data_IF_430704343741
#
_entry.id   IF_430704343741
#
_cell.length_a   1.000
_cell.length_b   1.000
_cell.length_c   1.000
_cell.angle_alpha   90.00
_cell.angle_beta   90.00
_cell.angle_gamma   90.00
#
_symmetry.space_group_name_H-M   'P 1'
#
loop_
_entity.id
_entity.type
_entity.pdbx_description
1 polymer ?
#
# COMPACT_ATOMS: atom_id res chain seq x y z
N UNK A 1 20.35 -42.35 -0.90
CA UNK A 1 19.17 -41.43 -1.62
C UNK A 1 18.52 -40.82 -0.95
N UNK A 2 18.71 -39.73 -1.01
CA UNK A 2 18.28 -38.74 0.11
C UNK A 2 16.46 -38.37 -0.12
N UNK A 3 15.75 -38.31 0.53
CA UNK A 3 14.37 -38.02 -0.08
C UNK A 3 13.79 -36.84 1.01
N UNK A 4 13.86 -35.46 -0.06
CA UNK A 4 13.30 -34.34 0.20
C UNK A 4 11.84 -34.49 0.85
N UNK A 5 11.47 -33.97 2.49
CA UNK A 5 10.25 -33.85 2.53
C UNK A 5 9.74 -32.39 2.24
N UNK A 6 8.67 -32.12 1.54
CA UNK A 6 8.06 -30.85 1.71
C UNK A 6 6.89 -30.87 2.53
N UNK A 7 6.90 -29.82 3.39
CA UNK A 7 5.87 -29.94 4.54
C UNK A 7 5.03 -28.48 3.30
N UNK A 8 3.55 -28.76 3.46
CA UNK A 8 2.61 -28.00 2.90
C UNK A 8 1.89 -27.78 3.89
N UNK A 9 1.87 -26.22 4.15
CA UNK A 9 1.51 -25.59 5.28
C UNK A 9 -0.39 -25.01 4.62
N UNK A 10 -1.49 -25.90 5.03
CA UNK A 10 -2.36 -25.55 4.62
C UNK A 10 -3.23 -24.20 5.84
N UNK A 11 -2.87 -22.86 5.23
CA UNK A 11 -3.58 -21.92 6.33
C UNK A 11 -4.88 -21.75 5.81
N UNK A 12 -6.14 -21.82 6.90
CA UNK A 12 -7.85 -21.74 6.83
C UNK A 12 -7.49 -20.17 7.09
N UNK A 13 -7.92 -19.66 5.60
CA UNK A 13 -8.21 -18.27 5.64
C UNK A 13 -9.73 -17.92 6.43
N UNK A 14 -9.40 -17.11 7.87
CA UNK A 14 -10.79 -16.56 8.40
C UNK A 14 -10.96 -15.15 7.43
N UNK A 15 -12.19 -15.75 7.01
CA UNK A 15 -13.11 -13.70 6.64
C UNK A 15 -13.34 -13.30 7.20
N UNK A 16 -12.26 -12.19 7.93
CA UNK A 16 -13.15 -11.31 8.80
C UNK A 16 -13.29 -9.96 7.63
N UNK A 17 -14.61 -9.48 7.86
CA UNK A 17 -14.44 -8.31 7.21
C UNK A 17 -13.62 -7.33 7.94
N UNK A 18 -12.34 -6.76 7.90
CA UNK A 18 -11.54 -5.52 8.41
C UNK A 18 -12.88 -4.38 7.75
N UNK A 19 -13.10 -3.88 8.18
CA UNK A 19 -14.15 -2.51 7.75
C UNK A 19 -12.51 -1.14 7.73
N UNK A 20 -11.34 -1.28 8.14
CA UNK A 20 -10.53 -0.42 7.85
C UNK A 20 -9.10 -0.88 8.18
N UNK A 21 -8.04 -0.75 8.05
CA UNK A 21 -6.56 -0.85 7.73
C UNK A 21 -5.86 0.54 7.84
N UNK A 22 -5.16 0.83 8.83
CA UNK A 22 -4.37 1.66 9.56
C UNK A 22 -2.47 1.18 8.91
N UNK A 23 -2.25 1.85 8.18
CA UNK A 23 -1.00 1.67 7.54
C UNK A 23 0.10 3.06 8.29
N UNK A 24 1.34 2.41 8.76
CA UNK A 24 2.20 2.61 9.35
C UNK A 24 3.24 2.60 8.47
N UNK A 25 4.26 3.30 8.26
CA UNK A 25 5.53 3.16 8.28
C UNK A 25 5.72 4.90 7.55
N UNK A 26 7.15 4.63 6.05
CA UNK A 26 7.84 5.84 5.43
C UNK A 26 6.88 5.69 3.76
N UNK A 27 8.22 6.70 3.06
CA UNK A 27 7.49 7.00 1.51
C UNK A 27 7.04 5.52 1.03
N UNK A 28 7.40 4.59 1.19
CA UNK A 28 6.92 3.68 0.50
C UNK A 28 5.75 3.41 0.66
N UNK A 29 5.05 3.39 1.89
CA UNK A 29 3.92 3.42 2.15
C UNK A 29 2.82 4.34 2.27
N UNK A 30 3.81 5.64 2.46
CA UNK A 30 2.39 6.65 2.14
C UNK A 30 1.96 7.36 0.86
N UNK A 31 0.67 7.02 0.79
CA UNK A 31 -0.55 7.55 -0.26
C UNK A 31 -0.80 9.02 -0.27
N UNK A 32 0.40 10.03 0.38
CA UNK A 32 0.12 11.33 -0.01
C UNK A 32 0.35 12.41 1.42
N UNK A 33 0.27 11.78 2.35
CA UNK A 33 0.29 12.32 3.62
C UNK A 33 1.66 13.49 4.16
N UNK A 34 2.42 12.76 4.18
CA UNK A 34 3.70 13.69 4.28
C UNK A 34 3.35 14.83 3.36
N UNK A 35 3.15 15.25 2.03
CA UNK A 35 3.11 15.71 0.92
C UNK A 35 1.83 17.02 1.36
N UNK A 36 0.90 16.26 1.90
CA UNK A 36 -0.25 17.28 2.46
C UNK A 36 0.17 17.83 3.92
N UNK A 37 0.45 16.89 4.99
CA UNK A 37 0.92 17.31 5.73
C UNK A 37 2.20 18.64 6.22
N UNK A 38 3.22 18.31 5.28
CA UNK A 38 4.33 19.75 5.01
C UNK A 38 3.68 20.94 4.16
N UNK A 39 2.42 20.78 3.59
CA UNK A 39 2.04 21.73 2.05
C UNK A 39 3.08 21.83 0.76
N UNK A 40 3.37 20.62 0.98
CA UNK A 40 4.45 20.73 -0.12
C UNK A 40 3.64 20.33 -1.89
N UNK A 41 4.93 20.55 -2.61
CA UNK A 41 4.26 19.65 -4.00
C UNK A 41 5.19 19.02 -4.38
N UNK A 42 4.85 17.65 -4.75
CA UNK A 42 5.93 16.76 -5.23
C UNK A 42 5.74 16.80 -6.80
N UNK A 43 6.13 17.17 -8.28
CA UNK A 43 6.18 17.49 -9.60
C UNK A 43 6.46 16.17 -9.65
N UNK A 44 5.89 16.12 -11.68
CA UNK A 44 7.23 14.78 -12.36
C UNK A 44 8.06 14.85 -11.88
N UNK A 45 8.89 13.41 -12.12
CA UNK A 45 8.31 12.28 -12.19
C UNK A 45 7.18 11.44 -11.12
N UNK A 46 6.81 12.49 -10.40
CA UNK A 46 6.26 11.28 -8.97
C UNK A 46 4.90 10.87 -9.71
N UNK A 47 4.51 10.12 -10.23
CA UNK A 47 3.42 9.21 -11.00
C UNK A 47 3.25 9.08 -12.45
N UNK A 48 3.86 10.00 -13.18
CA UNK A 48 3.89 9.92 -14.55
C UNK A 48 3.82 8.66 -15.21
N UNK A 49 4.58 7.38 -14.46
CA UNK A 49 4.64 6.19 -14.89
C UNK A 49 3.06 4.98 -14.91
N UNK A 50 2.37 5.41 -13.93
CA UNK A 50 1.10 4.72 -13.43
C UNK A 50 -0.20 6.00 -13.55
N UNK A 51 -0.27 6.67 -12.97
CA UNK A 51 -1.10 8.06 -12.66
C UNK A 51 -1.23 8.71 -13.80
N UNK A 52 0.00 8.99 -14.98
CA UNK A 52 0.07 10.22 -15.80
C UNK A 52 -0.30 11.63 -15.40
N UNK A 53 -0.10 11.85 -14.15
CA UNK A 53 -0.17 12.89 -13.25
C UNK A 53 0.52 12.98 -11.94
N UNK A 54 0.89 14.03 -11.36
CA UNK A 54 1.46 13.66 -10.32
C UNK A 54 0.79 13.35 -9.28
N UNK A 55 0.93 12.08 -8.64
CA UNK A 55 0.57 11.64 -7.70
C UNK A 55 0.76 11.90 -6.53
N UNK A 56 1.54 13.00 -5.74
CA UNK A 56 2.37 13.29 -4.32
C UNK A 56 2.68 11.87 -4.05
N UNK A 57 3.07 10.82 -4.56
CA UNK A 57 3.68 9.98 -3.82
C UNK A 57 5.29 10.08 -4.16
N UNK A 58 6.04 10.08 -3.24
CA UNK A 58 7.19 9.47 -3.27
C UNK A 58 7.74 8.45 -4.13
N UNK A 59 7.16 8.22 -5.30
CA UNK A 59 7.37 7.00 -6.24
C UNK A 59 6.28 7.47 -7.83
N UNK A 60 7.02 7.31 -8.63
CA UNK A 60 6.41 6.69 -9.90
C UNK A 60 5.00 5.74 -10.31
N UNK A 61 4.78 5.18 -9.66
CA UNK A 61 4.04 3.77 -9.18
C UNK A 61 2.87 3.97 -8.09
N UNK A 62 2.25 3.02 -8.65
CA UNK A 62 1.76 2.43 -7.12
C UNK A 62 2.62 2.04 -5.91
N UNK A 63 2.07 2.37 -4.91
CA UNK A 63 2.32 1.32 -3.97
C UNK A 63 2.04 0.24 -3.50
N UNK A 64 2.76 -0.98 -3.09
CA UNK A 64 2.22 -2.20 -2.43
C UNK A 64 0.86 -2.08 -1.27
N UNK A 65 0.67 -1.15 -1.30
CA UNK A 65 -0.53 -1.13 -0.59
C UNK A 65 -1.68 -0.62 -1.46
N UNK A 66 -1.59 -0.42 -2.22
CA UNK A 66 -2.59 0.23 -3.49
C UNK A 66 -2.87 -1.24 -3.88
N UNK A 67 -2.38 -2.20 -3.54
CA UNK A 67 -2.43 -3.73 -4.60
C UNK A 67 -3.18 -4.16 -3.31
N UNK A 68 -2.75 -4.54 -1.97
CA UNK A 68 -3.63 -4.84 -0.55
C UNK A 68 -4.81 -4.62 -0.71
N UNK A 69 -4.95 -3.15 -0.77
CA UNK A 69 -6.46 -2.62 -0.41
C UNK A 69 -7.35 -2.63 -1.36
N UNK A 70 -7.26 -3.28 -2.78
CA UNK A 70 -8.11 -4.30 -3.95
C UNK A 70 -8.79 -5.42 -3.36
N UNK A 71 -7.67 -6.42 -2.24
CA UNK A 71 -8.20 -7.25 -1.59
C UNK A 71 -9.16 -7.35 -0.60
N UNK A 72 -9.52 -6.08 0.08
CA UNK A 72 -10.44 -5.01 1.02
C UNK A 72 -11.14 -4.31 0.32
N UNK A 73 -12.60 -5.17 0.14
CA UNK A 73 -13.46 -4.54 -0.80
C UNK A 73 -14.16 -3.33 -0.15
N UNK A 74 -13.53 -2.77 0.85
CA UNK A 74 -14.47 -1.34 1.59
C UNK A 74 -13.25 -0.40 2.01
N UNK A 75 -11.87 -0.29 1.87
CA UNK A 75 -11.06 -0.14 2.30
C UNK A 75 -10.43 1.51 1.77
N UNK A 76 -11.15 2.16 2.57
CA UNK A 76 -11.08 3.70 2.48
C UNK A 76 -9.68 3.82 3.31
N UNK A 77 -8.82 4.24 3.02
CA UNK A 77 -7.18 4.20 3.76
C UNK A 77 -7.35 5.48 3.99
N UNK A 78 -7.48 5.61 5.17
CA UNK A 78 -7.45 7.14 6.12
C UNK A 78 -6.23 7.51 6.45
N UNK A 79 -5.04 8.21 5.91
CA UNK A 79 -3.97 8.79 6.67
C UNK A 79 -4.07 9.82 7.37
N UNK A 80 -3.61 8.94 8.81
CA UNK A 80 -3.38 9.41 10.04
C UNK A 80 -2.20 9.53 10.32
N UNK A 81 -2.08 11.42 10.58
CA UNK A 81 -0.96 12.49 10.82
C UNK A 81 -1.72 12.14 12.32
N UNK A 82 -0.78 11.45 13.24
CA UNK A 82 -0.59 12.27 14.17
C UNK A 82 -0.05 13.84 14.27
#
# INVERSE_FOLDING_TARGET
MMRIFYVVFISNSVNINYLSAFNFGDSNSDTGDLVAGLGIHLDLPNGQSYFKISSQRFCDGRLLIDYLSKFSIYSHFSGYLY
#
